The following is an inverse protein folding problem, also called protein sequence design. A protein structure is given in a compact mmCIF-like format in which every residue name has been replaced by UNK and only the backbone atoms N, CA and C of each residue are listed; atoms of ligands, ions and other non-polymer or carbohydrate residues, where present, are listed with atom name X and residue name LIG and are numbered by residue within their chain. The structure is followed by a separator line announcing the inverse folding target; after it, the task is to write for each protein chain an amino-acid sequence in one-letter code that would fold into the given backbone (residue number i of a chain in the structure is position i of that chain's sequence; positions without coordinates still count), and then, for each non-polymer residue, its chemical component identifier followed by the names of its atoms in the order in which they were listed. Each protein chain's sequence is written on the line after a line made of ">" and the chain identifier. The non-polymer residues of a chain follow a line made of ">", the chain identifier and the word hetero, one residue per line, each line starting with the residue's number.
data_IF_319899015714
#
_entry.id   IF_319899015714
#
_cell.length_a   1.000
_cell.length_b   1.000
_cell.length_c   1.000
_cell.angle_alpha   90.00
_cell.angle_beta   90.00
_cell.angle_gamma   90.00
#
_symmetry.space_group_name_H-M   'P 1'
#
loop_
_entity.id
_entity.type
_entity.pdbx_description
1 polymer ?
#
# COMPACT_ATOMS: atom_id res chain seq x y z
N UNK A 1 62.29 35.72 24.43
CA UNK A 1 61.64 34.46 24.38
C UNK A 1 60.29 34.82 23.98
N UNK A 2 59.82 34.50 22.67
CA UNK A 2 58.95 34.58 21.92
C UNK A 2 57.38 33.57 22.56
N UNK A 3 56.83 33.51 23.15
CA UNK A 3 55.76 32.70 23.72
C UNK A 3 54.26 32.62 22.28
N UNK A 4 54.65 31.40 21.42
CA UNK A 4 54.09 30.96 20.37
C UNK A 4 52.33 30.47 20.81
N UNK A 5 51.32 30.94 21.14
CA UNK A 5 50.28 30.73 21.25
C UNK A 5 49.55 29.78 20.06
N UNK A 6 49.80 28.33 20.19
CA UNK A 6 48.91 27.58 19.36
C UNK A 6 47.63 27.38 19.41
N UNK A 7 46.83 28.01 18.65
CA UNK A 7 45.23 28.20 18.54
C UNK A 7 45.00 26.56 18.28
N UNK A 8 44.61 25.78 18.92
CA UNK A 8 43.95 24.45 18.35
C UNK A 8 42.73 24.82 18.05
N UNK A 9 42.31 24.74 16.38
CA UNK A 9 41.22 24.42 15.76
C UNK A 9 40.33 22.92 15.76
N UNK A 10 39.92 23.12 16.96
CA UNK A 10 38.84 21.98 17.25
C UNK A 10 37.83 22.31 16.26
N UNK A 11 38.27 21.47 14.99
CA UNK A 11 36.90 21.07 14.10
C UNK A 11 36.20 20.49 14.14
N UNK A 12 35.23 20.42 15.21
CA UNK A 12 33.32 19.97 15.14
C UNK A 12 33.52 19.40 13.29
N UNK A 13 33.84 17.85 13.84
CA UNK A 13 33.43 17.06 12.19
C UNK A 13 31.86 16.95 12.77
N UNK A 14 30.73 17.71 12.87
CA UNK A 14 29.92 17.71 12.34
C UNK A 14 29.55 16.43 10.92
N UNK A 15 29.55 15.14 11.24
CA UNK A 15 29.28 14.11 10.66
C UNK A 15 27.65 14.54 9.97
N UNK A 16 27.82 15.05 9.35
CA UNK A 16 26.54 14.93 8.36
C UNK A 16 25.65 13.89 7.84
N UNK A 17 25.02 12.74 9.08
CA UNK A 17 24.40 11.55 8.60
C UNK A 17 23.46 11.71 7.25
N UNK A 18 24.07 11.53 6.57
CA UNK A 18 23.31 12.25 5.14
C UNK A 18 22.03 10.58 5.43
N UNK A 19 20.93 10.92 6.60
CA UNK A 19 20.27 10.04 6.61
C UNK A 19 19.54 9.35 4.95
N UNK A 20 19.50 8.51 4.27
CA UNK A 20 19.22 8.16 2.89
C UNK A 20 17.72 7.98 3.20
N UNK A 21 16.73 8.95 2.54
CA UNK A 21 15.80 9.04 2.12
C UNK A 21 15.27 8.12 1.91
N UNK A 22 14.59 6.99 2.31
CA UNK A 22 14.14 5.91 2.08
C UNK A 22 12.62 6.08 0.80
N UNK A 23 12.72 6.09 -0.02
CA UNK A 23 11.44 6.18 -1.07
C UNK A 23 10.34 5.11 -0.48
N UNK A 24 8.98 5.83 -0.09
CA UNK A 24 7.93 5.50 0.35
C UNK A 24 7.35 4.85 -0.82
N UNK A 25 6.55 3.82 -0.53
CA UNK A 25 6.29 2.42 -1.25
C UNK A 25 5.39 2.98 -2.23
N UNK A 26 4.73 3.22 -3.12
CA UNK A 26 3.74 3.56 -3.94
C UNK A 26 2.02 3.51 -3.08
N UNK A 27 1.79 4.56 -2.76
CA UNK A 27 0.60 4.69 -2.48
C UNK A 27 0.41 4.53 -0.98
N UNK A 28 1.82 4.28 -0.21
CA UNK A 28 1.62 4.47 1.51
C UNK A 28 2.07 5.91 1.35
N UNK A 29 2.27 6.01 3.14
CA UNK A 29 2.69 7.35 3.74
C UNK A 29 3.83 6.87 4.80
N UNK A 30 4.60 7.32 5.40
CA UNK A 30 5.39 7.11 6.62
C UNK A 30 4.26 7.01 8.03
N UNK A 31 4.57 6.07 8.41
CA UNK A 31 3.75 5.72 10.08
C UNK A 31 5.00 6.66 10.83
N UNK A 32 6.18 5.84 10.62
CA UNK A 32 7.60 6.08 11.29
C UNK A 32 8.67 5.36 10.98
N UNK A 33 10.40 5.30 11.07
CA UNK A 33 11.31 5.26 10.73
C UNK A 33 11.54 3.84 9.55
N UNK A 34 10.73 2.64 10.20
CA UNK A 34 10.49 1.39 9.51
C UNK A 34 9.29 1.06 9.03
N UNK A 35 8.06 2.03 9.38
CA UNK A 35 6.78 1.18 8.33
C UNK A 35 6.01 2.15 8.20
N UNK A 36 5.80 1.84 6.78
CA UNK A 36 4.85 2.59 5.78
C UNK A 36 3.29 2.28 5.76
N UNK A 37 2.14 2.88 5.83
CA UNK A 37 0.99 2.61 6.00
C UNK A 37 0.21 2.68 4.65
N UNK A 38 -0.52 2.11 3.82
CA UNK A 38 -1.52 2.64 2.97
C UNK A 38 -2.42 3.84 3.50
N UNK A 39 -2.51 5.14 2.32
CA UNK A 39 -3.25 5.68 2.23
C UNK A 39 -4.15 6.07 2.83
N UNK A 40 -5.31 4.84 2.01
CA UNK A 40 -6.57 4.52 2.03
C UNK A 40 -6.92 3.08 1.78
N UNK A 41 -7.71 2.27 2.38
CA UNK A 41 -8.17 0.96 2.13
C UNK A 41 -8.20 0.52 0.52
N UNK A 42 -7.22 -0.63 0.02
CA UNK A 42 -7.39 -1.12 -1.25
C UNK A 42 -8.49 -0.36 -2.17
N UNK A 43 -7.67 -0.07 -3.06
CA UNK A 43 -9.28 0.61 -3.55
C UNK A 43 -9.18 -0.40 -4.85
N UNK A 44 -10.42 -0.32 -5.37
CA UNK A 44 -11.16 -1.09 -6.27
C UNK A 44 -9.80 -1.24 -7.86
N UNK A 45 -9.37 0.37 -7.73
CA UNK A 45 -8.26 -0.28 -8.56
C UNK A 45 -6.81 -0.83 -8.49
N UNK A 46 -6.30 -0.58 -7.43
CA UNK A 46 -5.35 -1.21 -7.20
C UNK A 46 -5.59 -2.86 -7.14
N UNK A 47 -6.66 -3.22 -6.34
CA UNK A 47 -7.15 -4.50 -6.72
C UNK A 47 -7.91 -4.94 -8.07
N UNK A 48 -8.02 -4.50 -8.79
CA UNK A 48 -8.23 -4.89 -10.32
C UNK A 48 -6.89 -5.03 -11.08
N UNK A 49 -5.71 -4.24 -10.69
CA UNK A 49 -4.30 -4.18 -11.23
C UNK A 49 -3.87 -5.62 -10.55
N UNK A 50 -3.94 -6.02 -9.27
CA UNK A 50 -3.72 -7.69 -8.53
C UNK A 50 -3.81 -8.58 -9.68
N UNK A 51 -5.65 -8.20 -9.42
CA UNK A 51 -6.77 -9.99 -10.30
C UNK A 51 -6.59 -9.95 -11.90
N UNK A 52 -5.69 -8.48 -12.85
CA UNK A 52 -4.92 -8.58 -13.43
C UNK A 52 -4.02 -9.42 -13.37
N UNK A 53 -2.65 -8.84 -12.88
CA UNK A 53 -1.58 -9.54 -12.90
C UNK A 53 -1.77 -11.26 -12.26
N UNK A 54 -2.37 -11.74 -11.58
CA UNK A 54 -2.91 -13.08 -11.11
C UNK A 54 -3.74 -14.14 -12.29
N UNK A 55 -4.57 -13.34 -12.99
CA UNK A 55 -4.92 -13.88 -14.55
C UNK A 55 -4.02 -14.03 -15.25
N UNK A 56 -3.09 -13.11 -15.71
CA UNK A 56 -1.89 -13.36 -16.61
C UNK A 56 -0.74 -14.10 -16.08
N UNK A 57 -0.12 -14.02 -14.97
CA UNK A 57 0.64 -15.18 -14.10
C UNK A 57 0.38 -16.48 -14.06
N UNK A 58 -1.19 -16.67 -13.92
CA UNK A 58 -1.89 -18.21 -13.76
C UNK A 58 -2.05 -18.66 -15.77
N UNK A 59 -1.93 -17.60 -16.61
CA UNK A 59 -2.12 -18.26 -18.04
C UNK A 59 -0.39 -18.24 -18.46
N UNK A 60 0.44 -17.88 -17.65
CA UNK A 60 1.97 -18.50 -18.00
C UNK A 60 2.02 -19.42 -17.61
N UNK A 61 1.78 -20.17 -16.25
CA UNK A 61 1.59 -21.41 -15.65
C UNK A 61 2.80 -20.45 -14.49
N UNK A 62 2.29 -19.37 -14.08
CA UNK A 62 3.22 -19.02 -12.70
C UNK A 62 2.30 -18.64 -11.40
N UNK A 63 2.52 -19.21 -10.21
CA UNK A 63 1.64 -19.19 -8.82
C UNK A 63 1.95 -17.21 -8.02
N UNK A 64 2.82 -17.05 -8.69
CA UNK A 64 3.45 -15.39 -7.71
C UNK A 64 4.33 -14.85 -8.83
N UNK A 65 4.59 -13.66 -8.72
CA UNK A 65 5.28 -12.47 -9.59
C UNK A 65 6.81 -12.68 -9.37
N UNK A 66 7.36 -13.11 -8.08
CA UNK A 66 8.52 -13.40 -7.94
C UNK A 66 8.83 -14.41 -8.19
N UNK A 67 8.21 -15.60 -8.88
CA UNK A 67 7.97 -16.82 -9.03
C UNK A 67 8.51 -16.75 -10.76
N UNK A 68 7.58 -15.59 -11.26
CA UNK A 68 8.02 -15.35 -12.82
C UNK A 68 8.93 -14.65 -12.94
N UNK A 69 9.20 -13.75 -12.24
CA UNK A 69 10.92 -13.14 -12.66
C UNK A 69 11.63 -13.75 -12.16
N UNK A 70 11.71 -14.48 -11.01
CA UNK A 70 13.18 -15.54 -10.73
C UNK A 70 13.51 -16.62 -11.74
N UNK A 71 12.28 -17.16 -12.36
CA UNK A 71 12.32 -17.63 -13.52
C UNK A 71 12.05 -17.61 -15.26
N UNK A 72 12.74 -15.92 -15.50
CA UNK A 72 12.13 -15.49 -16.80
C UNK A 72 13.55 -14.49 -16.53
N UNK A 73 13.84 -13.88 -15.56
CA UNK A 73 14.88 -13.05 -15.31
C UNK A 73 14.16 -11.47 -15.96
N UNK A 74 13.33 -11.33 -15.85
CA UNK A 74 12.44 -10.09 -16.63
C UNK A 74 12.84 -9.27 -15.10
N UNK A 75 12.89 -8.02 -15.75
CA UNK A 75 13.70 -6.39 -15.36
C UNK A 75 12.56 -5.58 -15.29
N UNK A 76 11.82 -5.42 -16.04
CA UNK A 76 11.06 -4.63 -16.42
C UNK A 76 8.88 -5.20 -15.80
N UNK A 77 8.14 -4.47 -15.49
CA UNK A 77 7.04 -5.03 -15.09
C UNK A 77 6.26 -5.36 -17.28
N UNK A 78 5.53 -6.45 -16.88
CA UNK A 78 5.25 -6.94 -18.05
C UNK A 78 4.15 -6.48 -18.94
N UNK A 79 4.47 -6.31 -19.74
CA UNK A 79 3.46 -5.05 -20.59
C UNK A 79 1.85 -5.45 -20.23
N UNK A 80 1.86 -6.90 -20.39
CA UNK A 80 0.36 -7.70 -20.64
C UNK A 80 -0.41 -7.66 -19.12
N UNK A 81 0.45 -7.08 -18.29
CA UNK A 81 -0.04 -6.91 -16.38
C UNK A 81 -0.33 -4.96 -16.45
N UNK A 82 0.12 -4.38 -17.03
CA UNK A 82 -0.17 -2.99 -17.17
C UNK A 82 -1.36 -2.68 -17.95
N UNK A 83 -1.94 -3.46 -18.69
CA UNK A 83 -2.84 -3.87 -19.24
C UNK A 83 -4.48 -4.51 -18.33
N UNK A 84 -5.04 -2.99 -17.31
CA UNK A 84 -5.92 -3.43 -16.69
C UNK A 84 -6.93 -3.98 -17.29
N UNK A 85 -7.66 -5.05 -16.51
CA UNK A 85 -8.95 -5.72 -17.11
C UNK A 85 -9.93 -5.49 -15.81
N UNK A 86 -10.91 -4.46 -16.08
CA UNK A 86 -11.77 -3.95 -15.64
C UNK A 86 -12.75 -4.97 -15.15
N UNK A 87 -13.43 -5.57 -16.13
CA UNK A 87 -14.25 -7.11 -15.90
C UNK A 87 -14.03 -7.74 -14.90
N UNK A 88 -12.68 -8.39 -14.83
CA UNK A 88 -12.02 -9.43 -13.45
C UNK A 88 -12.87 -8.87 -12.20
N UNK A 89 -13.02 -7.26 -11.67
CA UNK A 89 -13.58 -6.43 -10.69
C UNK A 89 -15.25 -6.83 -10.98
N UNK A 90 -16.06 -6.67 -11.64
CA UNK A 90 -17.38 -6.92 -12.26
C UNK A 90 -17.66 -8.55 -11.88
N UNK A 91 -16.62 -9.24 -12.33
CA UNK A 91 -17.12 -10.77 -12.34
C UNK A 91 -16.85 -10.83 -10.50
N UNK A 92 -15.41 -10.87 -9.67
CA UNK A 92 -15.31 -10.69 -8.38
C UNK A 92 -16.87 -10.24 -7.31
N UNK A 93 -17.63 -9.35 -8.17
CA UNK A 93 -18.70 -8.82 -7.21
C UNK A 93 -19.78 -9.97 -7.76
N UNK A 94 -19.61 -10.31 -8.90
CA UNK A 94 -21.06 -11.39 -9.75
C UNK A 94 -22.10 -11.48 -8.50
N UNK A 95 -21.52 -12.25 -7.46
CA UNK A 95 -22.06 -12.87 -6.25
C UNK A 95 -23.13 -12.11 -5.22
N UNK A 96 -22.66 -10.99 -5.45
CA UNK A 96 -22.94 -9.84 -4.28
C UNK A 96 -24.38 -8.92 -5.14
N UNK A 97 -25.18 -9.06 -5.00
CA UNK A 97 -26.17 -8.52 -5.62
C UNK A 97 -26.66 -6.71 -5.33
N UNK A 98 -26.46 -6.74 -3.83
CA UNK A 98 -25.86 -4.87 -3.93
C UNK A 98 -25.06 -4.51 -4.47
N UNK A 99 -23.78 -4.75 -4.71
CA UNK A 99 -22.74 -4.19 -5.54
C UNK A 99 -22.87 -4.32 -6.46
N UNK A 100 -23.60 -5.62 -7.50
CA UNK A 100 -23.51 -5.76 -8.99
C UNK A 100 -24.81 -4.11 -9.25
N UNK A 101 -26.12 -4.63 -7.91
CA UNK A 101 -26.98 -3.38 -8.53
C UNK A 101 -26.67 -2.09 -8.77
N UNK A 102 -25.61 -1.69 -7.95
CA UNK A 102 -24.87 -0.41 -7.48
C UNK A 102 -23.95 -0.02 -9.03
N UNK A 103 -23.62 -1.12 -9.86
CA UNK A 103 -22.54 -0.97 -10.29
C UNK A 103 -20.99 -0.81 -9.73
N UNK A 104 -20.54 -1.43 -8.49
CA UNK A 104 -19.97 -0.98 -7.75
C UNK A 104 -18.24 -1.78 -8.39
N UNK A 105 -18.79 -2.39 -9.22
CA UNK A 105 -17.25 -3.46 -9.81
C UNK A 105 -16.74 -2.29 -11.02
N UNK A 106 -17.79 -0.78 -11.43
CA UNK A 106 -16.98 -0.32 -12.93
C UNK A 106 -16.20 0.61 -12.19
N UNK A 107 -15.33 0.89 -12.58
CA UNK A 107 -14.00 1.16 -12.16
C UNK A 107 -13.67 2.85 -12.10
N UNK A 108 -14.61 3.03 -14.01
CA UNK A 108 -14.87 4.47 -14.12
C UNK A 108 -15.78 5.40 -12.93
N UNK A 109 -16.68 4.30 -12.37
CA UNK A 109 -17.66 5.49 -11.16
C UNK A 109 -16.64 5.24 -9.48
N UNK A 110 -16.00 4.05 -9.41
CA UNK A 110 -15.56 3.41 -8.16
C UNK A 110 -14.32 2.86 -8.29
N UNK A 111 -13.39 3.29 -8.90
CA UNK A 111 -11.81 3.04 -9.20
C UNK A 111 -11.39 3.46 -7.46
N UNK A 112 -11.64 4.73 -7.06
CA UNK A 112 -10.63 5.14 -6.05
C UNK A 112 -11.30 4.44 -4.38
N UNK A 113 -13.14 4.08 -4.41
CA UNK A 113 -13.19 3.22 -3.69
C UNK A 113 -12.63 1.90 -3.17
N UNK A 114 -12.61 1.66 -1.69
CA UNK A 114 -12.44 0.50 -1.22
C UNK A 114 -12.77 -0.88 -2.45
N UNK A 115 -11.98 -1.66 -2.19
CA UNK A 115 -12.54 -3.15 -2.75
C UNK A 115 -13.42 -3.48 -1.31
N UNK A 116 -14.63 -3.86 -1.73
CA UNK A 116 -15.22 -4.59 -0.52
C UNK A 116 -15.27 -5.94 -0.57
N UNK A 117 -15.43 -6.43 0.81
CA UNK A 117 -16.22 -7.68 1.34
C UNK A 117 -14.64 -8.80 0.35
N UNK A 118 -13.36 -8.49 0.07
CA UNK A 118 -12.48 -9.26 -0.17
C UNK A 118 -12.63 -10.28 0.89
N UNK A 119 -12.32 -11.29 0.51
CA UNK A 119 -11.56 -12.60 1.64
C UNK A 119 -10.26 -12.00 2.54
N UNK A 120 -9.99 -12.23 3.39
CA UNK A 120 -9.44 -12.79 4.23
C UNK A 120 -8.03 -13.31 3.71
N UNK A 121 -7.98 -14.12 3.06
CA UNK A 121 -6.74 -14.95 2.26
C UNK A 121 -6.65 -14.26 0.79
N UNK A 122 -7.57 -13.32 0.50
CA UNK A 122 -7.37 -12.37 -0.92
C UNK A 122 -6.69 -11.40 -0.21
N UNK A 123 -6.76 -10.77 0.91
CA UNK A 123 -6.14 -9.54 1.72
C UNK A 123 -4.84 -10.42 1.79
N UNK A 124 -4.90 -10.76 2.51
CA UNK A 124 -2.89 -11.34 2.14
C UNK A 124 -2.37 -12.00 0.88
N UNK A 125 -2.94 -12.49 0.30
CA UNK A 125 -2.19 -12.54 -0.96
C UNK A 125 -1.91 -11.17 -1.76
N UNK A 126 -2.75 -10.12 -1.78
CA UNK A 126 -2.83 -8.99 -1.84
C UNK A 126 -1.38 -8.64 -1.61
N UNK A 127 -1.45 -8.48 -0.17
CA UNK A 127 -0.27 -8.00 0.66
C UNK A 127 1.33 -8.63 0.05
N UNK A 128 1.42 -9.94 -0.06
CA UNK A 128 2.27 -10.40 -0.96
C UNK A 128 2.83 -10.08 -2.00
N UNK A 129 1.31 -9.95 -3.05
CA UNK A 129 1.95 -10.03 -4.33
C UNK A 129 2.54 -8.27 -4.18
N UNK A 130 2.01 -7.08 -3.15
CA UNK A 130 2.35 -5.99 -3.22
C UNK A 130 3.81 -5.99 -2.77
N UNK A 131 4.57 -6.84 -1.68
CA UNK A 131 6.02 -6.93 -1.30
C UNK A 131 6.59 -7.29 -2.81
N UNK A 132 6.15 -8.52 -3.12
CA UNK A 132 6.57 -8.87 -4.65
C UNK A 132 6.98 -7.47 -5.71
N UNK A 133 5.96 -6.83 -5.65
CA UNK A 133 6.37 -5.73 -6.65
C UNK A 133 6.55 -4.19 -6.21
N UNK A 134 6.71 -3.83 -5.75
CA UNK A 134 7.19 -2.89 -4.67
C UNK A 134 9.30 -3.45 -4.51
N UNK A 135 9.51 -4.87 -3.88
CA UNK A 135 10.27 -5.15 -4.16
C UNK A 135 10.99 -4.90 -5.46
N UNK A 136 10.12 -5.46 -6.75
CA UNK A 136 10.82 -5.21 -8.02
C UNK A 136 10.99 -4.18 -8.69
N UNK A 137 10.04 -3.19 -7.85
CA UNK A 137 9.92 -1.55 -8.66
C UNK A 137 11.42 -1.00 -7.75
N UNK A 138 11.71 -1.33 -6.31
CA UNK A 138 12.84 -0.83 -5.96
C UNK A 138 14.28 -1.16 -6.63
N UNK A 139 14.48 -2.50 -6.96
CA UNK A 139 15.49 -3.00 -7.66
C UNK A 139 15.83 -2.65 -9.03
N UNK A 140 15.11 -2.36 -9.94
CA UNK A 140 14.91 -2.41 -11.07
C UNK A 140 14.70 -0.97 -11.83
N UNK A 141 13.59 -0.28 -11.09
CA UNK A 141 13.53 1.17 -11.63
C UNK A 141 14.51 2.38 -11.70
N UNK A 142 14.46 2.91 -12.59
CA UNK A 142 15.16 4.28 -12.41
C UNK A 142 15.43 4.92 -11.24
N UNK A 143 13.64 5.65 -11.15
CA UNK A 143 13.08 6.22 -10.12
C UNK A 143 13.42 5.83 -9.04
N UNK A 144 13.59 4.47 -8.53
CA UNK A 144 13.73 4.04 -7.11
C UNK A 144 15.34 3.70 -6.96
N UNK A 145 15.89 3.48 -7.35
CA UNK A 145 17.44 3.00 -7.33
C UNK A 145 18.00 3.44 -5.93
N UNK A 146 17.51 4.42 -5.43
CA UNK A 146 17.96 5.18 -4.13
C UNK A 146 17.96 3.58 -2.59
N UNK A 147 16.47 3.03 -2.99
CA UNK A 147 15.88 2.21 -2.41
C UNK A 147 16.64 0.29 -2.62
N UNK A 148 17.44 0.21 -4.03
CA UNK A 148 18.22 -0.99 -4.34
C UNK A 148 18.38 -1.98 -3.55
N UNK A 149 19.07 -1.60 -2.85
CA UNK A 149 19.63 -2.06 -1.67
C UNK A 149 18.91 -2.64 -0.20
N UNK A 150 17.39 -2.01 -0.48
CA UNK A 150 16.20 -2.33 0.27
C UNK A 150 15.53 -3.11 -0.26
N UNK A 151 15.50 -3.41 -1.79
CA UNK A 151 14.32 -4.23 -2.18
C UNK A 151 14.07 -5.91 -1.42
N UNK A 152 15.08 -6.04 -1.31
CA UNK A 152 14.89 -7.14 -0.11
C UNK A 152 14.35 -7.35 0.95
N UNK A 153 14.65 -5.88 1.49
CA UNK A 153 13.99 -5.75 2.89
C UNK A 153 12.21 -5.61 3.38
N UNK A 154 12.24 -4.72 2.11
CA UNK A 154 10.30 -4.71 2.53
C UNK A 154 9.45 -5.77 2.52
N UNK A 155 8.92 -5.77 3.66
CA UNK A 155 7.46 -6.64 3.92
C UNK A 155 6.45 -6.13 3.77
N UNK A 156 5.52 -6.40 3.01
CA UNK A 156 3.71 -5.65 3.12
C UNK A 156 2.96 -6.54 3.43
N UNK A 157 2.25 -6.29 4.50
CA UNK A 157 1.27 -7.52 4.84
C UNK A 157 0.55 -6.84 6.03
N UNK A 158 -0.89 -7.19 6.58
CA UNK A 158 -2.36 -6.79 6.78
C UNK A 158 -1.37 -6.19 7.99
N UNK A 159 -2.25 -4.66 8.25
CA UNK A 159 -2.10 -3.89 9.21
C UNK A 159 -2.99 -4.76 10.71
N UNK A 160 -2.28 -4.71 11.98
CA UNK A 160 -2.53 -5.20 13.17
C UNK A 160 -3.64 -3.97 13.46
N UNK A 161 -4.61 -4.20 14.44
CA UNK A 161 -5.49 -3.19 14.66
C UNK A 161 -4.54 -2.21 15.78
N UNK A 162 -3.49 -2.54 16.48
CA UNK A 162 -2.88 -1.26 17.16
C UNK A 162 -2.06 -0.25 15.86
N UNK A 163 -2.05 -0.82 14.91
CA UNK A 163 -0.92 -0.71 13.91
C UNK A 163 -2.13 1.18 13.14
N UNK A 164 -3.19 0.07 13.11
CA UNK A 164 -4.15 1.16 12.49
C UNK A 164 -4.68 2.56 13.84
N UNK A 165 -4.78 1.87 14.74
CA UNK A 165 -5.12 2.93 16.01
C UNK A 165 -3.89 3.94 15.65
N UNK A 166 -2.88 3.33 15.69
CA UNK A 166 -1.64 4.82 16.01
C UNK A 166 -1.65 5.25 15.05
N UNK A 167 -1.62 4.74 13.89
CA UNK A 167 -1.68 5.84 12.81
C UNK A 167 -3.02 6.90 12.39
N UNK A 168 -4.18 6.39 13.31
CA UNK A 168 -5.49 7.26 12.99
C UNK A 168 -5.07 8.48 14.42
N UNK A 169 -4.46 8.20 15.42
CA UNK A 169 -3.89 8.72 16.11
C UNK A 169 -2.49 9.85 15.42
N UNK A 170 -1.87 9.16 15.40
CA UNK A 170 -0.51 10.19 14.20
C UNK A 170 -1.12 11.21 13.23
N UNK A 171 -2.01 10.69 12.40
CA UNK A 171 -2.61 11.67 10.61
C UNK A 171 -3.60 12.15 11.60
N UNK A 172 -4.26 12.38 13.11
CA UNK A 172 -5.05 13.00 13.39
C UNK A 172 -4.16 14.44 14.04
N UNK A 173 -3.39 13.80 14.82
CA UNK A 173 -2.23 15.17 15.45
C UNK A 173 -1.84 15.89 14.45
N UNK A 174 -1.31 15.49 13.24
CA UNK A 174 -0.54 16.21 12.44
C UNK A 174 -1.80 16.72 11.39
N UNK A 175 -2.65 16.90 11.37
CA UNK A 175 -4.17 17.26 10.83
C UNK A 175 -4.01 16.76 9.16
N UNK A 176 -3.46 15.29 8.86
CA UNK A 176 -3.70 14.53 7.57
C UNK A 176 -4.26 13.96 7.73
N UNK A 177 -5.38 13.65 8.59
CA UNK A 177 -6.79 12.78 7.94
C UNK A 177 -7.85 13.28 7.49
N UNK A 178 -8.35 12.18 6.58
CA UNK A 178 -9.93 12.34 6.18
C UNK A 178 -10.51 11.14 6.73
N UNK A 179 -11.37 11.70 7.33
CA UNK A 179 -12.66 10.87 7.96
C UNK A 179 -13.74 10.70 6.95
N UNK A 180 -14.37 9.66 6.54
CA UNK A 180 -15.52 9.78 5.54
C UNK A 180 -16.88 9.30 6.83
N UNK A 181 -17.67 10.12 7.07
CA UNK A 181 -18.95 9.79 7.62
C UNK A 181 -20.50 9.09 6.90
N UNK A 182 -20.35 9.04 5.57
CA UNK A 182 -21.37 9.05 5.00
C UNK A 182 -21.57 7.21 4.13
N UNK A 183 -22.25 7.13 3.14
CA UNK A 183 -22.60 6.08 3.11
C UNK A 183 -21.70 5.62 2.16
N UNK A 184 -20.58 4.70 1.95
CA UNK A 184 -20.05 4.23 1.06
C UNK A 184 -20.05 4.64 -0.61
N UNK A 185 -21.44 4.50 -0.81
CA UNK A 185 -21.84 4.59 -2.25
C UNK A 185 -21.55 5.99 -2.55
N UNK A 186 -21.64 7.36 -1.82
CA UNK A 186 -21.87 8.45 -2.00
C UNK A 186 -20.43 9.52 -1.55
N UNK A 187 -19.45 8.81 -0.81
CA UNK A 187 -18.38 9.37 -1.26
C UNK A 187 -17.31 10.15 -2.54
N UNK A 188 -17.05 11.04 -2.46
CA UNK A 188 -16.40 11.45 -3.85
C UNK A 188 -15.24 11.81 -3.16
N UNK A 189 -13.80 11.23 -3.78
CA UNK A 189 -12.57 11.30 -3.67
C UNK A 189 -11.95 12.33 -3.91
N UNK A 190 -12.44 13.32 -4.57
CA UNK A 190 -11.33 14.56 -5.37
C UNK A 190 -10.45 14.92 -4.65
N UNK A 191 -10.92 14.66 -2.62
CA UNK A 191 -9.59 15.49 -1.95
C UNK A 191 -8.54 15.18 -1.77
N UNK A 192 -7.72 13.75 -1.10
CA UNK A 192 -6.69 13.43 -0.04
C UNK A 192 -6.21 12.64 -0.91
N UNK A 193 -5.30 12.70 -1.79
CA UNK A 193 -4.49 11.80 -2.39
C UNK A 193 -3.39 11.47 -1.52
N UNK A 194 -3.14 12.34 -0.41
CA UNK A 194 -1.98 12.35 0.36
C UNK A 194 -2.17 12.45 1.78
N UNK A 195 -3.81 12.08 2.39
CA UNK A 195 -3.78 11.71 3.65
C UNK A 195 -4.48 10.66 4.13
N UNK A 196 -4.33 9.76 5.58
CA UNK A 196 -4.55 9.03 5.55
C UNK A 196 -6.06 9.43 5.60
N UNK A 197 -6.48 8.09 4.73
CA UNK A 197 -7.78 8.12 5.02
C UNK A 197 -8.58 6.89 5.24
N UNK A 198 -9.97 7.15 6.12
CA UNK A 198 -10.60 5.86 6.59
C UNK A 198 -12.07 5.89 6.01
N UNK A 199 -12.23 5.15 5.50
CA UNK A 199 -13.79 5.00 4.83
C UNK A 199 -15.01 4.30 6.20
N UNK A 200 -16.28 4.56 5.78
CA UNK A 200 -17.24 3.85 6.15
C UNK A 200 -17.44 2.60 5.97
N UNK A 201 -16.56 2.05 6.53
CA UNK A 201 -15.61 0.30 6.30
C UNK A 201 -15.47 -0.46 7.20
N UNK A 202 -15.81 -1.45 7.86
CA UNK A 202 -15.02 -2.42 8.84
C UNK A 202 -13.53 -2.83 8.09
N UNK A 203 -12.68 -2.60 8.05
CA UNK A 203 -11.35 -3.22 7.98
C UNK A 203 -10.84 -4.19 8.69
N UNK A 204 -10.35 -4.95 7.56
CA UNK A 204 -9.83 -6.38 8.35
C UNK A 204 -8.39 -6.30 8.99
N UNK A 205 -8.18 -6.53 9.58
CA UNK A 205 -6.71 -6.71 10.14
C UNK A 205 -6.18 -7.74 9.92
N UNK A 206 -4.44 -8.08 10.45
CA UNK A 206 -3.81 -9.35 10.23
C UNK A 206 -4.62 -10.59 11.53
N UNK A 207 -4.78 -9.79 12.24
CA UNK A 207 -5.85 -10.49 13.57
C UNK A 207 -7.66 -10.98 13.23
N UNK A 208 -8.17 -11.86 14.28
CA UNK A 208 -9.75 -11.58 13.52
C UNK A 208 -10.46 -10.64 14.20
N UNK A 209 -9.89 -9.42 14.84
CA UNK A 209 -10.45 -8.26 14.79
C UNK A 209 -10.64 -7.32 13.85
N UNK A 210 -11.85 -6.54 13.72
CA UNK A 210 -11.75 -5.39 12.76
C UNK A 210 -11.35 -4.26 13.13
N UNK A 211 -11.08 -3.32 12.79
CA UNK A 211 -10.42 -2.04 12.55
C UNK A 211 -11.84 -0.71 12.61
N UNK A 212 -12.06 -0.10 13.08
CA UNK A 212 -13.58 0.79 12.80
C UNK A 212 -14.73 -0.14 12.53
N UNK A 213 -14.82 -0.99 13.74
CA UNK A 213 -16.03 -1.85 13.74
C UNK A 213 -17.51 -1.17 14.29
N UNK A 214 -17.83 -0.80 13.72
CA UNK A 214 -19.29 0.06 13.61
C UNK A 214 -20.46 -0.76 12.98
N UNK A 215 -21.25 -1.17 13.65
CA UNK A 215 -22.28 -1.79 13.66
C UNK A 215 -23.61 -1.82 12.08
N UNK A 216 -23.10 -0.16 12.32
CA UNK A 216 -23.74 0.91 10.78
C UNK A 216 -22.70 0.59 9.37
N UNK A 217 -21.96 -0.16 9.75
CA UNK A 217 -21.02 -0.68 8.32
C UNK A 217 -21.33 -1.85 7.77
N UNK A 218 -21.66 -1.80 6.66
CA UNK A 218 -22.11 -2.92 5.70
C UNK A 218 -21.00 -4.23 4.85
N UNK A 219 -19.83 -3.58 5.03
CA UNK A 219 -18.74 -3.98 4.08
C UNK A 219 -17.67 -4.05 4.70
N UNK A 220 -16.67 -4.92 4.69
CA UNK A 220 -15.63 -5.09 4.88
C UNK A 220 -14.46 -4.58 3.89
N UNK A 221 -13.37 -3.46 4.05
CA UNK A 221 -12.43 -3.25 3.32
C UNK A 221 -10.82 -3.92 4.14
N UNK A 222 -9.95 -3.93 3.54
CA UNK A 222 -8.76 -3.54 3.91
C UNK A 222 -7.41 -2.92 3.51
N UNK A 223 -6.26 -2.57 4.18
CA UNK A 223 -5.18 -2.02 4.04
C UNK A 223 -3.54 -2.88 4.23
N UNK A 224 -2.54 -2.83 3.78
CA UNK A 224 -1.51 -2.92 3.61
C UNK A 224 -0.34 -1.89 4.57
N UNK A 225 0.30 -2.34 5.55
CA UNK A 225 1.16 -1.75 5.43
C UNK A 225 2.64 -2.59 5.12
N UNK A 226 3.84 -2.02 5.03
CA UNK A 226 4.85 -2.26 4.46
C UNK A 226 6.30 -1.77 5.51
N UNK A 227 6.78 -2.62 6.10
CA UNK A 227 7.58 -2.74 7.07
C UNK A 227 8.96 -3.11 6.48
N UNK A 228 9.93 -1.91 7.17
CA UNK A 228 11.61 -2.17 6.41
C UNK A 228 12.17 -3.45 7.44
N UNK A 229 12.51 -4.93 7.02
CA UNK A 229 13.25 -5.58 7.81
C UNK A 229 14.67 -4.73 7.81
N UNK A 230 14.78 -5.12 9.10
CA UNK A 230 16.16 -5.42 10.11
C UNK A 230 17.60 -5.92 9.08
#
# INVERSE_FOLDING_TARGET
>A
MKKTLIFLFICNFCTLNAQNNIDIPPGAIQLNDSIFIDISPVTNYMFTEYLTAKKVLRNKGYESFGEFVKKTNEKGFPIEMRIIAPHLLIDFYSDNKFLTSNEYGLIYKFQNHPVLNASKKQAIDYCKWRTEMVSHLWKYDEKHMSNKNLSNKINCRLATENELILAKTFFTNSNKIGEFNEKILTVKQEKFATQFTIFPVNEMTASEKLFNNKSNFEFTGFRCICEMGK
#
